data_IF_374214803427
#
_entry.id   IF_374214803427
#
_cell.length_a   1.000
_cell.length_b   1.000
_cell.length_c   1.000
_cell.angle_alpha   90.00
_cell.angle_beta   90.00
_cell.angle_gamma   90.00
#
_symmetry.space_group_name_H-M   'P 1'
#
loop_
_entity.id
_entity.type
_entity.pdbx_description
1 polymer ?
#
# COMPACT_ATOMS: atom_id res chain seq x y z
N UNK A 1 29.23 -10.57 -17.05
CA UNK A 1 28.44 -10.50 -15.85
C UNK A 1 26.74 -10.54 -16.03
N UNK A 2 26.48 -10.06 -17.58
CA UNK A 2 24.92 -10.05 -17.06
C UNK A 2 24.57 -11.64 -17.48
N UNK A 3 25.23 -12.33 -18.21
CA UNK A 3 24.83 -13.98 -18.42
C UNK A 3 24.95 -14.59 -17.14
N UNK A 4 25.41 -14.55 -15.86
CA UNK A 4 25.55 -15.08 -14.85
C UNK A 4 24.63 -14.51 -14.05
N UNK A 5 23.81 -13.66 -14.19
CA UNK A 5 22.40 -12.67 -13.25
C UNK A 5 21.38 -13.75 -14.14
N UNK A 6 21.82 -13.14 -15.55
CA UNK A 6 20.35 -14.33 -16.31
C UNK A 6 19.98 -15.73 -15.88
N UNK A 7 21.37 -16.48 -15.92
CA UNK A 7 20.98 -17.75 -15.17
C UNK A 7 20.96 -18.01 -14.07
N UNK A 8 21.38 -17.16 -13.23
CA UNK A 8 20.57 -17.41 -11.59
C UNK A 8 19.07 -16.55 -11.76
N UNK A 9 18.96 -15.78 -12.24
CA UNK A 9 17.44 -15.20 -12.15
C UNK A 9 16.30 -16.81 -12.87
N UNK A 10 16.89 -17.33 -13.75
CA UNK A 10 16.31 -18.44 -14.30
C UNK A 10 16.13 -19.90 -13.48
N UNK A 11 16.99 -19.43 -12.60
CA UNK A 11 17.43 -21.01 -11.98
C UNK A 11 16.46 -20.75 -10.33
N UNK A 12 16.36 -19.37 -9.89
CA UNK A 12 15.48 -19.17 -9.34
C UNK A 12 13.93 -18.55 -9.18
N UNK A 13 13.45 -18.40 -10.17
CA UNK A 13 12.07 -18.52 -10.94
C UNK A 13 11.38 -19.73 -10.65
N UNK A 14 12.22 -21.25 -10.29
CA UNK A 14 11.21 -22.52 -10.27
C UNK A 14 11.70 -22.74 -8.45
N UNK A 15 12.02 -22.08 -7.56
CA UNK A 15 12.32 -21.93 -6.00
C UNK A 15 11.35 -21.79 -5.43
N UNK A 16 10.93 -22.57 -4.62
CA UNK A 16 10.01 -22.16 -3.60
C UNK A 16 11.11 -21.11 -2.65
N UNK A 17 10.39 -20.06 -2.52
CA UNK A 17 11.25 -19.02 -1.62
C UNK A 17 10.94 -19.12 -0.37
N UNK A 18 11.61 -18.87 0.74
CA UNK A 18 10.75 -19.19 1.91
C UNK A 18 11.51 -18.07 2.67
N UNK A 19 10.78 -16.70 2.96
CA UNK A 19 11.46 -15.62 3.83
C UNK A 19 10.75 -15.60 5.03
N UNK A 20 12.16 -15.23 5.72
CA UNK A 20 12.23 -15.57 7.70
C UNK A 20 12.68 -14.02 8.26
N UNK A 21 12.22 -13.63 9.13
CA UNK A 21 12.62 -12.28 9.53
C UNK A 21 13.60 -12.58 10.86
N UNK A 22 14.34 -13.70 11.00
CA UNK A 22 14.62 -13.73 12.53
C UNK A 22 14.69 -12.47 13.97
N UNK A 23 14.99 -11.51 13.84
CA UNK A 23 14.33 -10.39 14.33
C UNK A 23 13.39 -9.31 14.47
N UNK A 24 12.42 -10.03 13.55
CA UNK A 24 11.10 -9.34 13.64
C UNK A 24 10.11 -9.61 15.11
N UNK A 25 10.76 -8.42 16.21
CA UNK A 25 9.65 -8.39 17.22
C UNK A 25 8.88 -8.30 17.50
N UNK A 26 8.38 -7.92 16.03
CA UNK A 26 6.72 -7.07 15.85
C UNK A 26 5.96 -8.08 15.32
N UNK A 27 4.54 -8.84 15.96
CA UNK A 27 3.69 -9.69 15.33
C UNK A 27 3.27 -9.00 14.14
N UNK A 28 2.46 -9.67 13.01
CA UNK A 28 1.59 -9.31 12.36
C UNK A 28 0.40 -8.38 12.69
N UNK A 29 0.07 -9.11 14.13
CA UNK A 29 -0.74 -7.59 14.58
C UNK A 29 -0.44 -6.33 14.34
N UNK A 30 0.92 -6.04 14.70
CA UNK A 30 1.99 -4.43 15.32
C UNK A 30 1.78 -4.24 14.11
N UNK A 31 2.36 -4.92 13.07
CA UNK A 31 2.36 -4.75 11.58
C UNK A 31 0.99 -3.88 11.15
N UNK A 32 -0.35 -4.81 11.11
CA UNK A 32 -1.58 -4.72 11.05
C UNK A 32 -1.93 -3.06 11.50
N UNK A 33 -1.98 -3.22 12.98
CA UNK A 33 -2.02 -1.96 13.70
C UNK A 33 -1.31 -0.23 13.05
N UNK A 34 0.11 -0.42 13.01
CA UNK A 34 1.41 0.45 12.27
C UNK A 34 0.53 1.17 11.20
N UNK A 35 0.36 -0.07 10.06
CA UNK A 35 -0.19 0.59 8.96
C UNK A 35 -1.70 0.55 8.83
N UNK A 36 -2.46 0.39 9.28
CA UNK A 36 -3.95 1.06 9.05
C UNK A 36 -3.74 2.61 10.27
N UNK A 37 -2.97 2.77 11.16
CA UNK A 37 -2.92 3.88 11.87
C UNK A 37 -2.37 5.04 10.99
N UNK A 38 -1.14 4.35 10.08
CA UNK A 38 -0.69 5.59 8.93
C UNK A 38 -1.71 5.72 7.87
N UNK A 39 -2.45 4.88 7.40
CA UNK A 39 -3.55 5.13 6.42
C UNK A 39 -4.52 5.80 7.13
N UNK A 40 -4.89 6.38 8.33
CA UNK A 40 -5.97 6.99 8.92
C UNK A 40 -5.09 8.55 9.16
N UNK A 41 -4.13 8.45 9.44
CA UNK A 41 -3.10 9.75 9.85
C UNK A 41 -3.37 10.45 8.20
N UNK A 42 -2.99 9.35 7.19
CA UNK A 42 -2.67 10.13 5.78
C UNK A 42 -4.50 10.79 5.36
N UNK A 43 -5.52 9.87 5.81
CA UNK A 43 -7.16 10.20 5.59
C UNK A 43 -7.15 11.39 5.97
N UNK A 44 -7.02 11.49 7.54
CA UNK A 44 -7.21 12.57 8.48
C UNK A 44 -6.33 14.01 7.61
N UNK A 45 -5.02 13.88 6.99
CA UNK A 45 -4.50 14.87 6.40
C UNK A 45 -5.37 15.16 5.53
N UNK A 46 -5.93 14.59 4.10
CA UNK A 46 -6.67 14.81 3.12
C UNK A 46 -8.37 15.65 3.51
N UNK A 47 -8.51 14.97 4.88
CA UNK A 47 -9.83 15.64 4.97
C UNK A 47 -10.04 16.91 5.87
N UNK A 48 -8.52 16.79 6.32
CA UNK A 48 -8.06 18.62 7.47
C UNK A 48 -7.91 19.14 5.83
N UNK A 49 -7.47 19.13 5.04
CA UNK A 49 -7.23 20.00 3.31
C UNK A 49 -8.29 20.76 3.54
N UNK A 50 -8.04 22.04 3.85
CA UNK A 50 -9.11 23.14 3.73
C UNK A 50 -8.93 23.94 2.01
N UNK A 51 -8.29 23.63 1.37
CA UNK A 51 -7.94 23.94 0.16
C UNK A 51 -8.54 23.55 -1.02
N UNK A 52 -8.93 22.88 -0.77
CA UNK A 52 -10.39 22.13 -1.54
C UNK A 52 -11.27 22.16 -1.43
N UNK A 53 -12.15 22.96 -2.40
CA UNK A 53 -13.38 23.86 -2.10
C UNK A 53 -14.78 23.06 -2.20
N UNK A 54 -15.81 22.96 -1.50
CA UNK A 54 -17.24 22.24 -1.98
C UNK A 54 -17.21 21.42 -2.81
N UNK A 55 -17.41 22.32 -4.28
CA UNK A 55 -17.35 21.64 -5.65
C UNK A 55 -16.64 20.46 -6.26
N UNK A 56 -15.30 20.49 -5.29
CA UNK A 56 -13.86 19.62 -5.24
C UNK A 56 -14.15 18.04 -4.13
N UNK A 57 -15.45 18.66 -3.64
CA UNK A 57 -15.31 17.03 -2.55
C UNK A 57 -15.68 15.88 -3.23
N UNK A 58 -15.62 15.54 -4.49
CA UNK A 58 -15.37 14.22 -5.15
C UNK A 58 -13.63 14.61 -5.08
N UNK A 59 -13.06 15.27 -5.05
CA UNK A 59 -11.47 15.06 -5.44
C UNK A 59 -10.65 14.66 -4.33
N UNK A 60 -11.35 15.23 -2.65
CA UNK A 60 -11.19 14.28 -1.74
C UNK A 60 -11.14 12.53 -1.39
N UNK A 61 -12.25 12.64 -2.09
CA UNK A 61 -12.75 10.87 -1.90
C UNK A 61 -11.89 10.22 -2.59
N UNK A 62 -11.53 10.85 -3.69
CA UNK A 62 -10.41 10.11 -4.96
C UNK A 62 -9.19 9.93 -4.06
N UNK A 63 -8.76 11.06 -3.25
CA UNK A 63 -7.23 11.00 -2.89
C UNK A 63 -7.66 9.82 -1.72
N UNK A 64 -8.24 9.95 -1.22
CA UNK A 64 -8.82 8.75 0.10
C UNK A 64 -8.79 7.08 -0.44
N UNK A 65 -9.05 7.04 -1.65
CA UNK A 65 -9.52 5.82 -2.80
C UNK A 65 -7.92 5.46 -2.79
N UNK A 66 -6.77 6.20 -3.54
CA UNK A 66 -5.76 6.26 -3.92
C UNK A 66 -5.37 6.03 -2.66
N UNK A 67 -5.34 6.10 -1.15
CA UNK A 67 -4.46 6.00 -0.51
C UNK A 67 -4.63 4.41 0.02
N UNK A 68 -5.85 4.00 -0.26
CA UNK A 68 -6.34 2.46 -0.12
C UNK A 68 -5.50 1.46 -0.90
N UNK A 69 -5.41 1.91 -2.34
CA UNK A 69 -4.84 1.56 -3.51
C UNK A 69 -3.34 1.52 -3.54
N UNK A 70 -2.41 2.41 -3.13
CA UNK A 70 -1.13 2.23 -2.40
C UNK A 70 -0.83 1.24 -1.61
N UNK A 71 -1.74 1.33 -0.49
CA UNK A 71 -1.42 -0.26 0.50
C UNK A 71 -2.07 -1.76 -0.74
N UNK A 72 -2.26 -1.14 -1.91
CA UNK A 72 -2.81 -2.48 -2.35
C UNK A 72 -4.51 -3.08 -2.02
N UNK A 73 -4.58 -2.20 -1.19
CA UNK A 73 -6.35 -2.67 -1.09
C UNK A 73 -7.71 -1.97 -1.87
N UNK A 74 -7.77 -2.85 -2.95
CA UNK A 74 -8.95 -1.88 -3.75
C UNK A 74 -10.16 -1.70 -3.05
N UNK A 75 -10.77 0.02 -3.67
CA UNK A 75 -11.96 -0.19 -2.67
C UNK A 75 -13.12 -0.70 -3.78
N UNK A 76 -12.98 -1.03 -4.20
CA UNK A 76 -14.23 -2.13 -5.41
C UNK A 76 -14.19 -1.08 -7.04
N UNK A 77 -15.25 -1.43 -7.35
CA UNK A 77 -15.52 -0.83 -8.86
C UNK A 77 -16.51 0.49 -8.78
N UNK A 78 -16.87 0.66 -7.76
CA UNK A 78 -18.23 1.80 -7.93
C UNK A 78 -17.30 2.90 -7.64
N UNK A 79 -16.71 3.78 -9.12
CA UNK A 79 -16.76 4.96 -9.32
C UNK A 79 -18.59 5.31 -9.76
N UNK A 80 -19.15 5.60 -8.86
CA UNK A 80 -20.54 5.98 -9.66
C UNK A 80 -20.37 7.84 -9.40
N UNK A 81 -19.84 8.78 -10.02
CA UNK A 81 -19.53 9.60 -9.64
C UNK A 81 -20.64 10.67 -11.15
#
# INVERSE_FOLDING_TARGET
MEFAVELLSKLLERRQIAVSFPGLALTAQDLLESASYQVLCQIRGILQDYTLSDPECFQKNEAIVQVFEDLGSGCGSRHDF
#
